data_IF_978101992904
#
_entry.id   IF_978101992904
#
_cell.length_a   1.000
_cell.length_b   1.000
_cell.length_c   1.000
_cell.angle_alpha   90.00
_cell.angle_beta   90.00
_cell.angle_gamma   90.00
#
_symmetry.space_group_name_H-M   'P 1'
#
loop_
_entity.id
_entity.type
_entity.pdbx_description
1 polymer ?
#
# COMPACT_ATOMS: atom_id res chain seq x y z
N UNK A 1 14.70 25.46 -4.44
CA UNK A 1 14.61 24.87 -4.91
C UNK A 1 13.26 24.96 -4.16
N UNK A 2 14.47 25.11 -4.12
CA UNK A 2 13.27 24.47 -4.04
C UNK A 2 12.30 23.71 -3.94
N UNK A 3 11.80 23.70 -3.91
CA UNK A 3 11.29 22.60 -3.91
C UNK A 3 11.40 21.19 -4.04
N UNK A 4 12.38 21.05 -4.84
CA UNK A 4 12.56 19.86 -5.53
C UNK A 4 12.91 19.17 -3.66
N UNK A 5 12.38 19.51 -2.50
CA UNK A 5 13.18 18.77 -1.19
C UNK A 5 11.55 18.57 -0.77
N UNK A 6 10.91 18.84 -1.48
CA UNK A 6 9.39 18.22 -0.97
C UNK A 6 9.14 16.94 -0.51
N UNK A 7 8.56 16.49 0.60
CA UNK A 7 8.90 15.35 1.38
C UNK A 7 7.33 14.43 0.51
N UNK A 8 7.74 13.13 0.28
CA UNK A 8 6.36 12.66 -0.27
C UNK A 8 5.78 11.77 1.12
N UNK A 9 4.63 11.78 0.79
CA UNK A 9 3.80 10.95 1.43
C UNK A 9 3.81 9.68 0.53
N UNK A 10 3.78 8.04 0.71
CA UNK A 10 3.57 6.92 0.34
C UNK A 10 2.41 6.50 1.05
N UNK A 11 2.07 5.73 0.22
CA UNK A 11 1.10 4.38 1.26
C UNK A 11 1.54 3.09 0.21
N UNK A 12 1.95 2.33 1.20
CA UNK A 12 2.17 0.86 0.45
C UNK A 12 0.61 -0.04 0.48
N UNK A 13 0.66 -0.96 -0.24
CA UNK A 13 -0.07 -2.06 -0.45
C UNK A 13 0.51 -3.44 -0.60
N UNK A 14 0.58 -4.42 0.49
CA UNK A 14 1.12 -5.45 0.38
C UNK A 14 0.07 -6.52 0.49
N UNK A 15 -0.23 -7.70 -0.97
CA UNK A 15 -1.32 -7.87 -1.59
C UNK A 15 -1.72 -9.41 -0.98
N UNK A 16 -2.27 -9.89 -0.71
CA UNK A 16 -1.93 -11.32 -0.18
C UNK A 16 -3.91 -11.84 -0.40
N UNK A 17 -4.36 -12.71 -0.51
CA UNK A 17 -5.31 -13.41 -0.52
C UNK A 17 -6.54 -12.89 0.20
N UNK A 18 -6.48 -12.85 1.16
CA UNK A 18 -7.42 -12.68 1.76
C UNK A 18 -6.76 -11.45 2.65
N UNK A 19 -6.07 -10.58 2.90
CA UNK A 19 -5.95 -9.38 3.29
C UNK A 19 -4.73 -8.61 2.80
N UNK A 20 -4.76 -7.46 2.41
CA UNK A 20 -3.46 -6.33 2.10
C UNK A 20 -3.65 -5.69 3.17
N UNK A 21 -1.81 -5.71 3.56
CA UNK A 21 -1.63 -4.82 4.24
C UNK A 21 -1.28 -3.33 3.82
N UNK A 22 -1.51 -2.84 4.53
CA UNK A 22 -1.38 -1.10 4.05
C UNK A 22 -0.56 -0.51 4.98
N UNK A 23 0.51 0.54 4.58
CA UNK A 23 1.37 1.39 5.71
C UNK A 23 1.29 2.68 4.91
N UNK A 24 1.52 3.60 5.37
CA UNK A 24 2.44 4.54 5.47
C UNK A 24 3.56 5.18 5.27
N UNK A 25 4.22 6.17 4.90
CA UNK A 25 5.48 6.54 5.20
C UNK A 25 5.75 8.16 4.74
N UNK A 26 6.74 8.45 5.04
CA UNK A 26 7.57 9.52 4.29
C UNK A 26 8.79 9.85 4.01
N UNK A 27 8.98 10.09 2.85
CA UNK A 27 10.47 10.25 2.28
C UNK A 27 11.38 11.26 2.98
N UNK A 28 10.94 12.24 3.88
CA UNK A 28 11.47 13.25 4.76
C UNK A 28 12.46 12.52 6.02
N UNK A 29 11.51 11.78 6.80
CA UNK A 29 11.76 11.06 7.81
C UNK A 29 12.22 9.50 7.20
N UNK A 30 12.00 8.96 6.81
CA UNK A 30 11.79 7.96 5.89
C UNK A 30 11.31 6.56 7.01
N UNK A 31 10.41 7.36 7.57
CA UNK A 31 9.45 6.14 8.31
C UNK A 31 8.49 5.94 8.00
N UNK A 32 7.80 4.28 8.07
CA UNK A 32 7.18 3.99 7.51
C UNK A 32 6.01 3.22 8.97
N UNK A 33 4.71 2.95 8.71
CA UNK A 33 4.10 2.24 9.72
C UNK A 33 3.28 1.60 9.11
N UNK A 34 2.68 0.90 9.68
CA UNK A 34 1.06 0.07 9.23
C UNK A 34 -0.01 0.65 9.48
N UNK A 35 -0.78 1.17 9.17
CA UNK A 35 -1.79 1.73 9.04
C UNK A 35 -2.76 0.87 9.57
N UNK A 36 -3.17 -0.14 8.72
CA UNK A 36 -4.69 -0.89 8.54
C UNK A 36 -4.31 -2.25 7.91
N UNK A 37 -5.49 -2.72 7.25
CA UNK A 37 -5.57 -3.72 6.90
C UNK A 37 -6.90 -3.83 6.42
N UNK A 38 -6.76 -4.65 4.82
CA UNK A 38 -7.97 -4.12 4.12
C UNK A 38 -8.16 -6.26 4.04
N UNK A 39 -9.53 -6.61 4.11
CA UNK A 39 -10.16 -7.71 3.88
C UNK A 39 -9.81 -7.76 2.05
N UNK A 40 -9.78 -8.62 1.67
CA UNK A 40 -9.68 -9.55 0.30
C UNK A 40 -10.06 -10.63 0.06
N UNK A 41 -10.59 -11.03 -1.39
CA UNK A 41 -11.60 -11.94 -1.37
C UNK A 41 -10.72 -12.38 -2.92
N UNK A 42 -9.95 -13.10 -2.75
CA UNK A 42 -9.22 -14.29 -3.79
C UNK A 42 -8.01 -12.96 -4.14
N UNK A 43 -7.72 -12.23 -3.39
CA UNK A 43 -6.71 -10.94 -3.96
C UNK A 43 -7.19 -9.61 -4.35
N UNK A 44 -8.79 -9.40 -4.16
CA UNK A 44 -9.71 -8.46 -4.79
C UNK A 44 -10.19 -8.30 -3.19
N UNK A 45 -10.12 -6.83 -3.27
CA UNK A 45 -10.42 -5.50 -2.23
C UNK A 45 -11.64 -5.28 -2.18
N UNK A 46 -12.17 -4.92 -1.18
CA UNK A 46 -13.25 -3.92 -1.41
C UNK A 46 -12.69 -2.53 -2.00
N UNK A 47 -13.26 -2.21 -2.94
CA UNK A 47 -12.61 -1.16 -3.92
C UNK A 47 -13.18 0.05 -2.58
N UNK A 48 -14.14 0.10 -2.16
CA UNK A 48 -15.06 1.38 -1.25
C UNK A 48 -13.88 1.56 -0.30
N UNK A 49 -13.26 0.33 0.48
CA UNK A 49 -12.32 0.59 1.55
C UNK A 49 -11.22 1.56 1.16
N UNK A 50 -10.64 1.00 -0.27
CA UNK A 50 -9.67 1.61 -0.83
C UNK A 50 -9.46 2.62 -1.40
N UNK A 51 -10.54 3.29 -1.33
CA UNK A 51 -11.08 5.00 -1.79
C UNK A 51 -11.31 5.44 -1.07
N UNK A 52 -11.63 5.02 0.46
CA UNK A 52 -12.03 5.90 1.64
C UNK A 52 -10.37 6.22 2.23
N UNK A 53 -9.26 5.03 2.31
CA UNK A 53 -7.99 5.21 2.35
C UNK A 53 -7.37 6.17 1.66
N UNK A 54 -7.50 6.07 0.80
CA UNK A 54 -6.71 7.03 -0.76
C UNK A 54 -6.98 8.64 0.04
N UNK A 55 -8.78 8.61 0.06
CA UNK A 55 -8.64 9.97 0.48
C UNK A 55 -8.68 10.44 2.03
N UNK A 56 -8.15 9.52 3.09
CA UNK A 56 -8.38 9.85 4.07
C UNK A 56 -6.91 10.40 4.38
N UNK A 57 -5.59 9.50 3.90
CA UNK A 57 -4.29 9.83 3.93
C UNK A 57 -3.90 10.16 2.99
N UNK A 58 -4.61 10.60 0.88
CA UNK A 58 -4.22 11.18 0.05
C UNK A 58 -2.52 11.25 0.17
N UNK A 59 -2.01 10.00 -0.15
CA UNK A 59 -0.66 9.95 -0.53
C UNK A 59 -0.46 10.26 -1.71
N UNK A 60 0.95 11.13 -2.14
CA UNK A 60 1.06 11.42 -2.95
C UNK A 60 1.95 10.34 -4.16
N UNK A 61 2.17 9.45 -3.55
CA UNK A 61 2.65 8.49 -4.35
C UNK A 61 2.05 6.70 -3.95
N UNK A 62 1.92 5.85 -4.83
CA UNK A 62 1.54 4.60 -4.20
C UNK A 62 2.61 3.23 -4.54
N UNK A 63 2.35 2.77 -3.96
CA UNK A 63 3.34 1.36 -4.12
C UNK A 63 2.61 0.13 -3.76
N UNK A 64 3.16 -0.92 -4.61
CA UNK A 64 1.55 -1.99 -4.43
C UNK A 64 3.29 -3.20 -4.69
N UNK A 65 2.57 -4.23 -3.83
CA UNK A 65 3.88 -5.19 -3.36
C UNK A 65 3.07 -6.13 -3.98
N UNK A 66 3.49 -6.87 -4.89
CA UNK A 66 3.13 -8.37 -5.32
C UNK A 66 3.81 -9.26 -5.13
N UNK A 67 2.95 -10.51 -4.15
CA UNK A 67 3.50 -11.87 -3.65
C UNK A 67 4.08 -12.69 -5.47
N UNK A 68 5.84 -12.78 -5.74
CA UNK A 68 6.21 -13.31 -6.30
C UNK A 68 5.81 -15.00 -6.53
N UNK A 69 5.71 -15.54 -5.55
CA UNK A 69 5.40 -16.91 -5.02
C UNK A 69 4.38 -17.09 -5.03
N UNK A 70 3.20 -16.35 -5.65
CA UNK A 70 1.66 -16.44 -5.67
C UNK A 70 1.65 -17.62 -6.69
N UNK A 71 2.81 -18.03 -7.69
CA UNK A 71 2.46 -18.79 -8.84
C UNK A 71 3.04 -20.21 -8.44
N UNK A 72 2.65 -19.93 -7.95
CA UNK A 72 2.99 -21.24 -7.80
C UNK A 72 3.53 -21.69 -7.49
N UNK A 73 3.78 -21.34 -7.49
CA UNK A 73 4.04 -21.23 -7.96
C UNK A 73 4.18 -22.34 -7.27
N UNK A 74 4.59 -21.89 -7.64
CA UNK A 74 4.92 -21.98 -7.24
C UNK A 74 4.74 -22.52 -6.95
N UNK A 75 4.62 -22.58 -6.50
CA UNK A 75 4.17 -22.79 -6.78
C UNK A 75 4.64 -23.37 -6.56
N UNK A 76 4.56 -23.35 -7.05
CA UNK A 76 4.32 -23.95 -7.32
C UNK A 76 4.40 -23.79 -6.93
#
# INVERSE_FOLDING_TARGET
MPNSIKHQTIMAFDYGLRQIGVAHGQTLTANAEGIGILQASDGVPNWDDVKAMLNEWKPNLILVGLPLTMDGSESE
#
